data_IF_381346451293
#
_entry.id   IF_381346451293
#
_cell.length_a   1.000
_cell.length_b   1.000
_cell.length_c   1.000
_cell.angle_alpha   90.00
_cell.angle_beta   90.00
_cell.angle_gamma   90.00
#
_symmetry.space_group_name_H-M   'P 1'
#
loop_
_entity.id
_entity.type
_entity.pdbx_description
1 polymer ?
#
# COMPACT_ATOMS: atom_id res chain seq x y z
N UNK A 1 -10.43 6.28 -2.72
CA UNK A 1 -9.01 6.08 -2.37
C UNK A 1 -7.95 5.31 -2.83
N UNK A 2 -7.07 5.32 -3.49
CA UNK A 2 -6.22 4.28 -3.37
C UNK A 2 -4.95 3.71 -2.61
N UNK A 3 -5.02 2.71 -2.59
CA UNK A 3 -3.54 2.42 -1.24
C UNK A 3 -3.15 1.82 -1.97
N UNK A 4 -1.81 1.68 -1.90
CA UNK A 4 -1.06 0.88 -2.13
C UNK A 4 0.66 0.91 -1.19
N UNK A 5 1.42 0.62 -1.93
CA UNK A 5 2.88 -0.06 -1.30
C UNK A 5 3.91 0.68 -2.43
N UNK A 6 4.07 2.55 -1.85
CA UNK A 6 4.27 3.01 -3.23
C UNK A 6 3.06 3.11 -4.52
N UNK A 7 1.87 3.52 -3.53
CA UNK A 7 0.97 4.23 -4.51
C UNK A 7 1.05 4.82 -5.52
N UNK A 8 1.92 5.53 -5.96
CA UNK A 8 1.75 6.88 -6.72
C UNK A 8 2.49 5.43 -8.52
N UNK A 9 2.78 4.52 -8.13
CA UNK A 9 3.60 3.56 -9.21
C UNK A 9 1.99 3.14 -9.45
N UNK A 10 1.09 2.59 -8.44
CA UNK A 10 -0.13 1.86 -9.09
C UNK A 10 -0.73 2.80 -9.82
N UNK A 11 -1.02 3.73 -9.43
CA UNK A 11 -1.85 5.13 -9.67
C UNK A 11 -1.42 5.03 -10.96
N UNK A 12 0.07 5.22 -11.65
CA UNK A 12 0.44 5.49 -12.95
C UNK A 12 0.31 4.65 -13.84
N UNK A 13 0.55 3.01 -13.79
CA UNK A 13 -0.22 2.12 -14.69
C UNK A 13 -1.85 2.44 -14.76
N UNK A 14 -2.61 2.31 -13.64
CA UNK A 14 -4.14 2.81 -13.67
C UNK A 14 -4.12 3.81 -14.75
N UNK A 15 -3.97 4.79 -14.53
CA UNK A 15 -3.70 6.62 -15.58
C UNK A 15 -3.50 5.71 -16.90
N UNK A 16 -2.29 4.86 -17.48
CA UNK A 16 -2.07 4.29 -18.87
C UNK A 16 -3.30 3.64 -19.10
N UNK A 17 -3.98 2.29 -18.02
CA UNK A 17 -4.30 1.38 -18.53
C UNK A 17 -5.72 2.43 -19.01
N UNK A 18 -6.42 3.60 -18.16
CA UNK A 18 -7.37 4.01 -18.88
C UNK A 18 -7.22 4.80 -20.16
N UNK A 19 -6.20 5.41 -20.03
CA UNK A 19 -4.92 6.03 -21.37
C UNK A 19 -5.57 5.19 -22.77
N UNK A 20 -5.05 3.92 -22.66
CA UNK A 20 -5.55 3.04 -23.69
C UNK A 20 -6.66 2.47 -23.97
N UNK A 21 -7.82 2.57 -22.84
CA UNK A 21 -9.08 2.34 -23.13
C UNK A 21 -10.08 3.46 -23.28
N UNK A 22 -9.48 4.04 -23.51
CA UNK A 22 -10.53 5.65 -24.08
C UNK A 22 -11.55 6.34 -23.02
N UNK A 23 -10.63 5.68 -21.46
CA UNK A 23 -11.62 6.34 -20.30
C UNK A 23 -10.86 7.59 -20.04
N UNK A 24 -11.45 8.44 -20.09
CA UNK A 24 -10.96 9.91 -20.08
C UNK A 24 -10.92 10.81 -18.75
N UNK A 25 -12.08 9.41 -17.74
CA UNK A 25 -11.35 10.29 -16.32
C UNK A 25 -11.10 8.85 -15.33
N UNK A 26 -9.99 9.11 -14.73
CA UNK A 26 -10.32 7.54 -13.88
C UNK A 26 -10.70 7.89 -12.52
N UNK A 27 -11.39 6.89 -12.01
CA UNK A 27 -11.78 6.64 -10.78
C UNK A 27 -10.81 6.96 -9.50
N UNK A 28 -9.51 7.51 -10.10
CA UNK A 28 -9.01 7.68 -8.52
C UNK A 28 -7.79 8.64 -8.76
N UNK A 29 -8.17 9.67 -7.71
CA UNK A 29 -7.71 11.36 -7.94
C UNK A 29 -6.28 11.00 -8.12
N UNK A 30 -5.11 12.14 -8.59
CA UNK A 30 -3.74 11.45 -8.30
C UNK A 30 -3.46 12.22 -7.04
N UNK A 31 -3.61 13.14 -6.76
CA UNK A 31 -3.49 13.18 -5.40
C UNK A 31 -3.54 12.88 -4.01
N UNK A 32 -4.96 12.16 -4.06
CA UNK A 32 -5.81 11.27 -3.15
C UNK A 32 -5.33 9.67 -3.18
N UNK A 33 -4.11 9.53 -2.63
CA UNK A 33 -3.37 8.21 -2.46
C UNK A 33 -3.24 8.24 -1.04
N UNK A 34 -3.29 6.64 -0.65
CA UNK A 34 -2.33 6.35 0.88
C UNK A 34 -1.47 5.07 0.33
N UNK A 35 -0.35 5.69 0.90
CA UNK A 35 0.71 4.85 0.72
C UNK A 35 1.13 4.45 1.88
N UNK A 36 1.67 3.03 1.70
CA UNK A 36 2.08 2.13 3.24
C UNK A 36 3.14 2.20 3.62
N UNK A 37 4.40 2.82 2.70
CA UNK A 37 5.22 3.19 2.90
C UNK A 37 5.62 4.33 3.78
N UNK A 38 4.65 5.27 3.42
CA UNK A 38 4.08 6.65 4.49
C UNK A 38 3.91 6.16 6.31
N UNK A 39 2.80 5.44 6.00
CA UNK A 39 2.15 4.87 7.09
C UNK A 39 3.15 3.63 8.03
N UNK A 40 3.99 2.69 6.74
CA UNK A 40 4.75 2.32 7.30
C UNK A 40 5.97 2.98 8.73
N UNK A 41 6.66 4.07 7.76
CA UNK A 41 7.86 4.80 8.39
C UNK A 41 7.02 5.34 9.82
N UNK A 42 5.63 5.94 9.93
CA UNK A 42 5.01 6.59 10.97
C UNK A 42 5.18 5.23 12.15
N UNK A 43 4.79 3.87 11.75
CA UNK A 43 4.20 2.62 12.61
C UNK A 43 5.27 1.87 13.27
N UNK A 44 6.07 1.68 12.14
CA UNK A 44 7.65 0.87 12.31
C UNK A 44 8.59 1.20 12.33
N UNK A 45 8.78 2.33 11.32
CA UNK A 45 10.38 2.83 11.15
C UNK A 45 10.97 2.29 9.58
N UNK A 46 9.78 1.37 9.02
CA UNK A 46 10.54 0.33 7.77
C UNK A 46 9.65 1.10 7.00
N UNK A 47 10.30 0.66 5.77
CA UNK A 47 9.83 1.22 3.93
C UNK A 47 9.68 0.31 3.33
N UNK A 48 10.81 -0.75 3.33
CA UNK A 48 10.59 -1.54 2.96
C UNK A 48 9.25 -2.83 2.95
N UNK A 49 8.59 -3.30 2.22
CA UNK A 49 7.36 -4.45 2.65
C UNK A 49 7.27 -5.34 3.94
N UNK A 50 8.15 -6.25 3.36
CA UNK A 50 8.75 -7.42 4.34
C UNK A 50 9.11 -7.01 5.71
N UNK A 51 9.95 -6.02 6.17
CA UNK A 51 10.54 -5.32 7.03
C UNK A 51 9.15 -5.02 7.75
N UNK A 52 8.29 -3.86 7.29
CA UNK A 52 7.17 -3.34 8.17
C UNK A 52 6.30 -4.64 8.33
N UNK A 53 6.03 -5.70 7.34
CA UNK A 53 5.24 -6.63 7.88
C UNK A 53 5.90 -7.45 8.89
N UNK A 54 7.12 -7.50 9.05
CA UNK A 54 7.43 -8.23 10.53
C UNK A 54 7.79 -7.29 11.75
N UNK A 55 8.18 -6.14 11.24
CA UNK A 55 7.40 -5.72 12.73
C UNK A 55 5.87 -5.14 13.13
N UNK A 56 5.04 -5.56 11.96
CA UNK A 56 3.87 -5.42 12.64
C UNK A 56 3.03 -7.45 12.76
N UNK A 57 3.77 -8.28 13.17
CA UNK A 57 3.78 -9.39 13.21
C UNK A 57 2.34 -9.79 11.98
N UNK A 58 2.82 -9.53 11.02
CA UNK A 58 1.93 -9.83 9.33
C UNK A 58 3.17 -10.73 8.55
N UNK A 59 2.61 -12.24 8.48
CA UNK A 59 3.14 -13.33 7.55
C UNK A 59 3.76 -12.64 6.25
N UNK A 60 4.54 -12.97 6.05
CA UNK A 60 5.01 -12.72 4.85
C UNK A 60 6.12 -13.66 4.32
N UNK A 61 5.58 -14.77 3.46
CA UNK A 61 6.36 -15.55 2.85
C UNK A 61 7.04 -15.46 1.25
N UNK A 62 8.56 -15.40 1.73
CA UNK A 62 9.21 -15.14 0.49
C UNK A 62 9.20 -15.81 -0.71
N UNK A 63 8.70 -16.63 -0.30
CA UNK A 63 8.35 -17.51 -2.25
C UNK A 63 7.41 -17.38 -2.37
N UNK A 64 6.05 -16.56 -1.95
CA UNK A 64 5.24 -15.91 -2.75
C UNK A 64 5.32 -14.33 -3.26
N UNK A 65 5.92 -13.92 -2.87
CA UNK A 65 6.48 -12.19 -2.82
C UNK A 65 6.41 -12.16 -4.44
N UNK A 66 6.29 -11.33 -4.42
CA UNK A 66 6.56 -10.46 -6.36
C UNK A 66 5.12 -10.91 -6.78
N UNK A 67 4.73 -11.70 -6.13
CA UNK A 67 2.79 -12.13 -6.79
C UNK A 67 2.36 -11.14 -6.42
N UNK A 68 1.51 -9.56 -7.87
CA UNK A 68 0.86 -8.86 -7.75
C UNK A 68 -0.32 -9.27 -6.54
N UNK A 69 -0.85 -10.53 -6.54
CA UNK A 69 -2.49 -10.52 -6.13
C UNK A 69 -2.03 -10.85 -4.68
N UNK A 70 -0.75 -11.60 -4.34
CA UNK A 70 0.11 -11.62 -2.67
C UNK A 70 0.60 -10.44 -2.18
N UNK A 71 1.23 -9.20 -2.91
CA UNK A 71 1.51 -8.27 -2.62
C UNK A 71 0.60 -7.23 -2.24
N UNK A 72 -0.76 -7.07 -2.88
CA UNK A 72 -1.33 -6.05 -2.69
C UNK A 72 -2.13 -7.14 -1.35
N UNK A 73 -2.46 -8.09 -1.12
CA UNK A 73 -3.11 -8.75 0.10
C UNK A 73 -2.34 -8.60 1.07
N UNK A 74 -1.07 -8.30 1.31
CA UNK A 74 -0.32 -7.91 2.37
C UNK A 74 -0.43 -6.66 2.25
N UNK A 75 -0.14 -6.40 1.47
CA UNK A 75 -0.38 -4.26 1.55
C UNK A 75 -1.30 -4.09 2.26
N UNK A 76 -2.99 -4.49 1.73
CA UNK A 76 -3.77 -4.73 2.83
C UNK A 76 -4.09 -5.04 3.85
N UNK A 77 -3.24 -5.59 4.68
CA UNK A 77 -3.42 -6.59 5.78
C UNK A 77 -2.69 -5.16 6.88
N UNK A 78 -1.20 -4.61 6.60
CA UNK A 78 -0.21 -3.50 6.99
C UNK A 78 -1.80 -2.14 6.80
N UNK A 79 -2.14 -2.31 5.90
CA UNK A 79 -3.17 -0.91 6.13
C UNK A 79 -3.95 -1.31 7.02
N UNK A 80 -5.07 -2.49 7.03
CA UNK A 80 -5.88 -2.21 7.97
C UNK A 80 -5.53 -2.12 9.90
N UNK A 81 -3.83 -3.35 9.58
CA UNK A 81 -3.56 -3.24 10.95
C UNK A 81 -3.06 -2.08 11.55
N UNK A 82 -2.87 -1.20 10.66
CA UNK A 82 -2.25 0.47 10.81
C UNK A 82 -3.36 1.40 11.42
N UNK A 83 -4.31 1.41 10.85
CA UNK A 83 -5.63 2.03 10.89
C UNK A 83 -6.35 1.34 11.93
N UNK A 84 -6.17 0.27 12.30
CA UNK A 84 -7.29 -0.04 13.51
C UNK A 84 -6.25 -0.03 14.63
N UNK A 85 -5.38 -0.07 14.93
CA UNK A 85 -4.71 0.36 16.20
C UNK A 85 -3.86 1.74 15.94
N UNK A 86 -4.39 2.65 15.21
CA UNK A 86 -4.02 3.74 15.02
C UNK A 86 -3.00 4.32 16.28
N UNK A 87 -4.02 4.30 17.13
CA UNK A 87 -3.56 5.24 18.56
C UNK A 87 -2.95 4.58 19.67
N UNK A 88 -1.83 3.09 18.80
CA UNK A 88 -1.15 2.68 19.55
C UNK A 88 0.36 2.92 18.58
N UNK A 89 -0.11 3.85 17.52
CA UNK A 89 1.15 4.02 16.44
C UNK A 89 1.49 5.18 16.64
N UNK A 90 0.21 5.95 15.76
CA UNK A 90 -0.06 7.49 15.65
C UNK A 90 0.02 8.23 16.44
N UNK A 91 0.76 8.81 17.76
CA UNK A 91 0.23 9.82 18.10
C UNK A 91 0.36 11.06 17.80
N UNK A 92 -0.58 11.80 18.03
CA UNK A 92 -0.33 13.07 17.49
C UNK A 92 -0.93 14.20 18.87
#
# INVERSE_FOLDING_TARGET
>A
ILVGHNAFFDHSFLKEACNRNNIKKSPFHPFSLIDTVSLGVLATQQTVLARVCKELDISYINEEAHSAAYDAEVTAQVFCKIINDYDSFIKL
#
